data_IF_895812516295
#
_entry.id   IF_895812516295
#
_cell.length_a   1.000
_cell.length_b   1.000
_cell.length_c   1.000
_cell.angle_alpha   90.00
_cell.angle_beta   90.00
_cell.angle_gamma   90.00
#
_symmetry.space_group_name_H-M   'P 1'
#
loop_
_entity.id
_entity.type
_entity.pdbx_description
1 polymer ?
#
# COMPACT_ATOMS: atom_id res chain seq x y z
N UNK A 1 7.03 -13.05 -6.21
CA UNK A 1 6.28 -11.88 -5.10
C UNK A 1 4.36 -12.93 -5.55
N UNK A 2 3.68 -12.88 -3.96
CA UNK A 2 2.51 -13.09 -3.68
C UNK A 2 1.47 -11.99 -4.90
N UNK A 3 0.22 -12.65 -5.63
CA UNK A 3 -0.32 -12.13 -6.43
C UNK A 3 -0.75 -10.82 -5.67
N UNK A 4 -0.91 -10.65 -4.27
CA UNK A 4 -1.86 -9.95 -3.39
C UNK A 4 -0.69 -8.85 -3.41
N UNK A 5 0.65 -9.24 -3.03
CA UNK A 5 1.93 -7.96 -2.78
C UNK A 5 1.73 -7.36 -4.35
N UNK A 6 1.92 -7.76 -5.39
CA UNK A 6 1.89 -7.24 -6.52
C UNK A 6 0.66 -6.40 -7.06
N UNK A 7 -0.80 -6.73 -6.55
CA UNK A 7 -1.93 -6.22 -6.82
C UNK A 7 -1.12 -4.91 -5.64
N UNK A 8 -1.07 -4.51 -4.47
CA UNK A 8 -0.73 -3.60 -3.72
C UNK A 8 0.23 -2.80 -4.26
N UNK A 9 1.31 -3.19 -4.64
CA UNK A 9 2.23 -2.17 -5.51
C UNK A 9 1.42 -1.93 -6.69
N UNK A 10 0.86 -2.71 -7.65
CA UNK A 10 0.12 -1.42 -8.75
C UNK A 10 -0.46 -0.67 -7.98
N UNK A 11 -1.55 -0.87 -7.20
CA UNK A 11 -2.41 0.21 -7.10
C UNK A 11 -1.91 1.40 -6.32
N UNK A 12 -0.49 0.96 -5.65
CA UNK A 12 0.45 2.44 -4.91
C UNK A 12 0.57 3.28 -6.31
N UNK A 13 1.57 2.64 -7.55
CA UNK A 13 1.73 3.45 -7.89
C UNK A 13 0.95 4.22 -9.15
N UNK A 14 -0.39 3.38 -9.28
CA UNK A 14 -1.10 3.96 -10.32
C UNK A 14 -2.05 5.29 -9.40
N UNK A 15 -2.52 5.04 -8.04
CA UNK A 15 -2.57 6.31 -7.03
C UNK A 15 -1.68 7.41 -7.12
N UNK A 16 -0.57 7.02 -6.75
CA UNK A 16 0.68 8.00 -7.14
C UNK A 16 0.82 9.31 -8.43
N UNK A 17 0.57 8.02 -9.42
CA UNK A 17 0.51 8.87 -10.71
C UNK A 17 -0.45 9.41 -10.90
N UNK A 18 -1.77 9.36 -10.84
CA UNK A 18 -3.07 10.30 -10.59
C UNK A 18 -2.59 11.35 -9.73
N UNK A 19 -2.36 10.95 -8.53
CA UNK A 19 -2.16 12.30 -7.55
C UNK A 19 -0.97 13.02 -8.18
N UNK A 20 -0.33 12.76 -8.63
CA UNK A 20 0.73 13.79 -8.96
C UNK A 20 0.34 14.89 -10.51
N UNK A 21 -0.39 14.20 -11.21
CA UNK A 21 -1.50 14.27 -12.31
C UNK A 21 -2.13 15.84 -11.64
N UNK A 22 -3.06 15.25 -10.97
CA UNK A 22 -4.10 15.96 -10.32
C UNK A 22 -3.08 17.31 -9.14
N UNK A 23 -1.89 17.05 -8.71
CA UNK A 23 -1.17 18.32 -8.56
C UNK A 23 -0.29 19.10 -9.48
N UNK A 24 -0.05 18.79 -10.39
CA UNK A 24 -0.04 19.69 -11.92
C UNK A 24 -0.92 20.34 -11.96
N UNK A 25 -2.12 19.83 -12.31
CA UNK A 25 -3.25 20.75 -12.50
C UNK A 25 -3.93 21.90 -11.31
N UNK A 26 -2.86 21.69 -10.57
CA UNK A 26 -3.34 22.97 -9.15
C UNK A 26 -2.24 24.02 -9.52
N UNK A 27 -0.79 23.38 -10.00
CA UNK A 27 0.18 24.38 -10.00
C UNK A 27 -0.14 24.78 -11.12
N UNK A 28 -1.04 24.75 -12.16
CA UNK A 28 -0.83 25.54 -13.13
C UNK A 28 -2.19 26.51 -13.22
N UNK A 29 -3.14 26.40 -12.41
CA UNK A 29 -4.32 27.47 -12.23
C UNK A 29 -4.55 27.76 -10.56
N UNK A 30 -3.72 27.82 -10.21
CA UNK A 30 -4.35 27.47 -8.83
C UNK A 30 -2.53 28.44 -8.25
N UNK A 31 -1.71 29.00 -8.30
CA UNK A 31 -0.29 29.12 -7.56
C UNK A 31 -0.64 29.89 -6.06
N UNK A 32 -1.39 30.05 -5.55
CA UNK A 32 -1.72 30.93 -4.32
C UNK A 32 -1.50 29.24 -3.39
N UNK A 33 -2.76 28.40 -4.03
CA UNK A 33 -3.27 26.92 -3.39
C UNK A 33 -2.53 26.35 -3.51
N UNK A 34 -1.57 26.38 -4.57
CA UNK A 34 -0.20 24.59 -4.32
C UNK A 34 -0.24 24.66 -3.92
N UNK A 35 0.78 25.56 -2.35
CA UNK A 35 1.71 25.53 -1.67
C UNK A 35 0.64 24.21 -0.45
N UNK A 36 -0.83 25.32 -0.30
CA UNK A 36 -1.61 24.36 0.68
C UNK A 36 -1.53 22.93 0.32
N UNK A 37 -2.45 22.85 -0.92
CA UNK A 37 -2.69 21.42 -1.50
C UNK A 37 -1.21 20.86 -1.48
N UNK A 38 -0.21 20.95 -1.76
CA UNK A 38 1.36 20.15 -1.54
C UNK A 38 1.43 19.87 -0.30
N UNK A 39 1.23 20.40 0.57
CA UNK A 39 1.46 19.96 2.05
C UNK A 39 0.33 19.11 2.41
N UNK A 40 -1.03 18.93 1.64
CA UNK A 40 -2.12 18.20 2.12
C UNK A 40 -1.29 16.81 0.95
N UNK A 41 -0.76 16.60 -0.29
CA UNK A 41 -1.00 16.11 -0.85
C UNK A 41 0.24 14.93 -0.12
N UNK A 42 1.15 15.72 0.62
CA UNK A 42 2.29 15.26 1.33
C UNK A 42 1.52 14.02 2.65
N UNK A 43 0.75 14.35 3.02
CA UNK A 43 0.21 13.77 4.39
C UNK A 43 -1.00 12.84 4.27
N UNK A 44 -1.44 13.23 2.79
CA UNK A 44 -1.83 12.04 2.17
C UNK A 44 -1.61 11.01 1.80
N UNK A 45 -0.42 10.96 0.92
CA UNK A 45 0.37 10.10 0.45
C UNK A 45 1.16 9.55 1.65
N UNK A 46 1.80 9.93 2.27
CA UNK A 46 2.67 9.18 3.43
C UNK A 46 1.24 8.04 4.22
N UNK A 47 -0.24 8.67 4.66
CA UNK A 47 -1.15 7.74 4.91
C UNK A 47 -1.26 6.23 3.96
N UNK A 48 -1.42 6.67 2.90
CA UNK A 48 -1.64 5.30 2.26
C UNK A 48 -0.51 4.79 1.96
N UNK A 49 0.78 4.95 1.81
CA UNK A 49 2.01 4.05 1.64
C UNK A 49 2.02 3.64 3.55
N UNK A 50 1.59 4.32 4.16
CA UNK A 50 1.42 3.46 5.32
C UNK A 50 0.45 2.41 5.78
N UNK A 51 -0.53 3.03 4.95
CA UNK A 51 -1.89 1.40 5.24
C UNK A 51 -1.49 0.89 4.33
N UNK A 52 -0.90 1.02 3.02
CA UNK A 52 -0.54 -0.20 2.21
C UNK A 52 1.25 -1.16 2.84
N UNK A 53 1.92 -0.67 3.25
CA UNK A 53 3.02 -1.18 4.48
C UNK A 53 2.53 -2.10 5.42
N UNK A 54 1.03 -1.56 6.15
CA UNK A 54 0.70 -2.37 7.29
C UNK A 54 0.17 -3.59 6.70
N UNK A 55 -0.81 -3.23 5.32
CA UNK A 55 -1.59 -4.58 4.43
C UNK A 55 -0.53 -5.61 3.89
N UNK A 56 0.86 -5.01 3.78
CA UNK A 56 2.07 -6.26 3.20
C UNK A 56 2.34 -6.78 4.44
N UNK A 57 2.57 -6.09 5.49
CA UNK A 57 2.78 -7.08 7.19
C UNK A 57 2.29 -7.68 7.81
N UNK A 58 0.98 -7.04 7.48
CA UNK A 58 -0.49 -8.44 8.29
C UNK A 58 -0.66 -9.17 6.81
N UNK A 59 -0.19 -9.38 5.56
CA UNK A 59 -0.01 -10.23 4.76
C UNK A 59 0.69 -11.52 4.90
N UNK A 60 2.24 -10.92 5.49
CA UNK A 60 3.13 -11.74 5.62
C UNK A 60 3.13 -12.26 7.08
N UNK A 61 2.23 -11.57 7.84
CA UNK A 61 1.40 -12.46 9.31
C UNK A 61 1.41 -13.31 8.98
N UNK A 62 -0.12 -13.48 7.95
CA UNK A 62 -1.08 -14.36 7.68
C UNK A 62 -0.50 -15.27 7.15
N UNK A 63 0.27 -15.13 6.24
CA UNK A 63 1.51 -16.36 5.53
C UNK A 63 2.43 -17.27 6.20
N UNK A 64 2.92 -16.41 7.32
CA UNK A 64 3.80 -16.92 8.44
C UNK A 64 2.64 -18.22 9.30
N UNK A 65 1.62 -17.31 9.80
CA UNK A 65 0.62 -18.47 10.77
C UNK A 65 -0.07 -19.33 10.18
N UNK A 66 -0.29 -19.25 8.39
CA UNK A 66 -0.70 -20.37 8.04
C UNK A 66 0.12 -21.33 7.54
N UNK A 67 1.56 -21.31 7.33
CA UNK A 67 2.52 -22.46 7.27
C UNK A 67 2.96 -22.84 8.29
N UNK A 68 2.71 -22.29 9.63
CA UNK A 68 2.80 -22.80 11.13
C UNK A 68 1.45 -23.96 11.53
N UNK A 69 0.47 -23.42 11.07
CA UNK A 69 -0.71 -24.26 10.82
C UNK A 69 -0.05 -25.77 9.97
N UNK A 70 -0.01 -25.19 8.85
CA UNK A 70 0.11 -26.47 7.65
C UNK A 70 0.95 -27.67 8.32
N UNK A 71 2.23 -27.05 8.83
CA UNK A 71 3.15 -28.05 9.31
C UNK A 71 2.37 -28.33 10.78
N UNK A 72 1.87 -28.00 11.80
CA UNK A 72 1.19 -28.71 12.73
C UNK A 72 0.27 -29.52 12.13
N UNK A 73 -0.38 -29.30 11.29
CA UNK A 73 -1.35 -30.49 10.87
C UNK A 73 -0.70 -31.44 10.19
N UNK A 74 0.22 -31.13 9.25
CA UNK A 74 0.93 -32.88 8.93
C UNK A 74 1.71 -33.72 9.97
N UNK A 75 1.68 -32.83 11.23
CA UNK A 75 2.54 -33.84 12.26
C UNK A 75 1.45 -34.08 12.73
N UNK A 76 0.40 -34.28 12.72
CA UNK A 76 -0.98 -35.11 13.56
C UNK A 76 -1.57 -36.47 12.44
N UNK A 77 -1.45 -36.12 10.85
CA UNK A 77 -1.73 -37.09 10.51
C UNK A 77 -0.95 -38.35 10.05
N UNK A 78 0.51 -38.02 10.54
CA UNK A 78 1.62 -39.38 10.52
C UNK A 78 1.52 -39.91 11.76
N UNK A 79 0.43 -40.38 12.47
CA UNK A 79 0.44 -41.26 14.20
C UNK A 79 -1.21 -41.69 13.60
#
# INVERSE_FOLDING_TARGET
MSYNKKRIIKFLIYYFSISVGVLLIFYFWFTKLFWFSLVTWIFATFGVVSISFFTLMNLRIAELQNESKDVKNKNNEND
#
